data_IF_385124341012
#
_entry.id   IF_385124341012
#
_cell.length_a   1.000
_cell.length_b   1.000
_cell.length_c   1.000
_cell.angle_alpha   90.00
_cell.angle_beta   90.00
_cell.angle_gamma   90.00
#
_symmetry.space_group_name_H-M   'P 1'
#
loop_
_entity.id
_entity.type
_entity.pdbx_description
1 polymer ?
#
# COMPACT_ATOMS: atom_id res chain seq x y z
N UNK A 1 4.58 4.12 13.67
CA UNK A 1 3.30 3.79 13.83
C UNK A 1 3.57 2.34 12.49
N UNK A 2 3.60 0.95 12.77
CA UNK A 2 3.70 -0.34 11.96
C UNK A 2 2.60 -0.90 11.49
N UNK A 3 2.15 -0.27 10.15
CA UNK A 3 0.91 -1.14 9.74
C UNK A 3 1.11 -2.80 9.66
N UNK A 4 -0.33 -3.48 9.67
CA UNK A 4 -0.14 -4.86 9.59
C UNK A 4 0.55 -5.39 8.69
N UNK A 5 1.36 -6.36 8.63
CA UNK A 5 2.25 -7.20 8.07
C UNK A 5 1.41 -8.23 7.63
N UNK A 6 1.34 -8.57 5.88
CA UNK A 6 0.69 -9.93 5.21
C UNK A 6 2.21 -10.52 4.81
N UNK A 7 2.00 -12.09 4.83
CA UNK A 7 2.82 -12.80 4.28
C UNK A 7 2.67 -13.87 3.94
N UNK A 8 3.34 -15.27 2.93
CA UNK A 8 2.35 -16.10 2.07
C UNK A 8 1.43 -16.75 2.62
N UNK A 9 0.36 -16.77 2.11
CA UNK A 9 -0.66 -17.70 2.72
C UNK A 9 -1.72 -16.69 3.59
N UNK A 10 -1.57 -15.32 3.61
CA UNK A 10 -2.09 -14.83 4.60
C UNK A 10 -3.18 -14.43 3.43
N UNK A 11 -4.67 -14.30 3.99
CA UNK A 11 -5.63 -13.96 3.15
C UNK A 11 -5.76 -12.40 2.46
N UNK A 12 -6.45 -12.17 1.41
CA UNK A 12 -6.93 -10.72 0.67
C UNK A 12 -7.62 -9.87 2.00
N UNK A 13 -6.94 -8.83 2.36
CA UNK A 13 -7.85 -7.75 3.05
C UNK A 13 -9.32 -7.14 2.41
N UNK A 14 -9.66 -7.08 2.86
CA UNK A 14 -10.65 -6.19 2.08
C UNK A 14 -10.85 -5.02 1.85
N UNK A 15 -11.65 -4.49 0.45
CA UNK A 15 -11.13 -3.25 -0.01
C UNK A 15 -11.53 -2.51 0.84
N UNK A 16 -12.06 -2.02 1.72
CA UNK A 16 -12.32 -1.29 2.87
C UNK A 16 -11.84 -0.75 3.63
N UNK A 17 -11.11 -2.12 3.78
CA UNK A 17 -9.69 -2.10 4.92
C UNK A 17 -8.43 -1.22 4.48
N UNK A 18 -8.45 -1.98 3.31
CA UNK A 18 -6.77 -1.58 2.55
C UNK A 18 -6.94 -1.40 1.52
N UNK A 19 -6.37 -0.42 1.16
CA UNK A 19 -6.44 -0.27 -0.15
C UNK A 19 -5.02 0.68 -1.16
N UNK A 20 -3.68 0.62 0.21
CA UNK A 20 -2.36 0.52 -0.39
C UNK A 20 -1.56 -0.43 0.27
N UNK A 21 -0.88 -1.17 -0.04
CA UNK A 21 0.55 -1.82 0.84
C UNK A 21 1.76 -1.07 0.08
N UNK A 22 3.34 -1.57 1.08
CA UNK A 22 4.49 -1.59 0.55
C UNK A 22 5.00 -2.79 0.85
N UNK A 23 5.50 -3.27 -0.44
CA UNK A 23 6.55 -5.00 -0.59
C UNK A 23 7.74 -4.50 -0.54
N UNK A 24 8.08 -6.07 -0.09
CA UNK A 24 9.78 -5.64 0.42
C UNK A 24 10.57 -4.98 -0.51
N UNK A 25 10.37 -4.75 -1.89
CA UNK A 25 11.39 -4.29 -2.71
C UNK A 25 11.33 -2.94 -2.68
N UNK A 26 10.37 -1.69 -1.60
CA UNK A 26 9.44 -0.77 -1.32
C UNK A 26 8.78 -0.37 -2.49
N UNK A 27 8.60 -1.20 -3.42
CA UNK A 27 7.00 -0.83 -3.81
C UNK A 27 5.71 -0.79 -3.84
N UNK A 28 5.51 0.49 -3.75
CA UNK A 28 4.20 0.80 -3.48
C UNK A 28 2.92 0.28 -4.22
N UNK A 29 2.08 -0.95 -3.58
CA UNK A 29 0.78 -1.46 -4.64
C UNK A 29 -0.17 -0.58 -4.34
N UNK A 30 -1.26 0.18 -4.77
CA UNK A 30 -2.30 0.59 -4.49
C UNK A 30 -3.09 -0.65 -5.49
N UNK A 31 -4.63 -0.79 -5.29
CA UNK A 31 -5.99 -1.25 -5.17
C UNK A 31 -6.57 -1.05 -6.50
N UNK A 32 -6.73 -1.08 -7.65
CA UNK A 32 -8.04 -0.58 -8.23
C UNK A 32 -9.54 -0.48 -7.92
N UNK A 33 -10.10 0.72 -8.37
CA UNK A 33 -11.11 1.48 -8.31
C UNK A 33 -12.26 1.30 -9.12
N UNK A 34 -13.49 1.13 -8.89
CA UNK A 34 -14.20 1.15 -7.84
C UNK A 34 -14.44 -0.37 -7.03
N UNK A 35 -13.54 -1.61 -7.65
CA UNK A 35 -14.49 -2.52 -7.15
C UNK A 35 -12.89 -3.46 -6.44
N UNK A 36 -11.45 -2.97 -6.56
CA UNK A 36 -10.75 -3.49 -5.95
C UNK A 36 -9.70 -4.45 -6.64
N UNK A 37 -10.39 -4.98 -7.87
CA UNK A 37 -10.13 -6.18 -8.83
C UNK A 37 -8.56 -6.83 -8.69
N UNK A 38 -7.86 -5.93 -8.95
CA UNK A 38 -6.20 -5.91 -8.98
C UNK A 38 -5.70 -5.08 -8.00
N UNK A 39 -4.75 -5.47 -7.86
CA UNK A 39 -2.99 -4.60 -7.48
C UNK A 39 -2.45 -4.33 -8.39
N UNK A 40 -1.83 -2.92 -8.52
CA UNK A 40 -0.91 -2.48 -9.33
C UNK A 40 0.35 -1.24 -8.68
N UNK A 41 1.28 -1.69 -9.21
CA UNK A 41 2.23 -0.38 -8.57
C UNK A 41 1.80 0.78 -8.74
N UNK A 42 2.25 1.81 -7.47
CA UNK A 42 1.65 3.12 -7.91
C UNK A 42 2.50 3.97 -8.54
N UNK A 43 3.85 3.55 -8.41
CA UNK A 43 4.90 4.42 -9.76
C UNK A 43 5.26 2.70 -10.07
N UNK A 44 4.83 2.94 -11.68
CA UNK A 44 5.33 2.49 -12.82
C UNK A 44 4.61 1.47 -13.73
N UNK A 45 4.38 0.73 -14.47
CA UNK A 45 3.74 -0.13 -15.36
C UNK A 45 3.95 -1.57 -15.08
N UNK A 46 2.60 -2.06 -14.39
CA UNK A 46 2.31 -3.40 -14.48
C UNK A 46 1.07 -3.87 -13.65
N UNK A 47 0.28 -4.96 -13.58
CA UNK A 47 -1.18 -5.28 -13.20
C UNK A 47 -0.87 -6.46 -12.81
N UNK A 48 -0.73 -6.64 -11.16
CA UNK A 48 -0.97 -8.00 -10.26
C UNK A 48 -2.30 -8.34 -10.09
N UNK A 49 -2.71 -8.96 -10.71
CA UNK A 49 -3.68 -9.66 -11.33
C UNK A 49 -4.49 -10.38 -9.57
N UNK A 50 -3.52 -11.02 -8.97
CA UNK A 50 -4.36 -11.98 -7.84
C UNK A 50 -3.26 -11.52 -6.53
N UNK A 51 -3.82 -11.58 -5.06
CA UNK A 51 -2.93 -11.32 -3.93
C UNK A 51 -1.89 -12.64 -3.66
N UNK A 52 -2.23 -13.64 -3.41
CA UNK A 52 -1.61 -14.33 -3.74
C UNK A 52 0.55 -14.72 -4.04
N UNK A 53 -0.34 -13.90 -5.42
CA UNK A 53 0.64 -13.73 -6.55
C UNK A 53 1.80 -12.39 -6.06
N UNK A 54 1.11 -11.54 -5.48
CA UNK A 54 1.67 -10.45 -4.59
C UNK A 54 2.39 -10.77 -3.75
N UNK A 55 1.64 -11.40 -2.96
CA UNK A 55 2.50 -12.09 -2.00
C UNK A 55 4.42 -12.35 -1.93
N UNK A 56 3.62 -13.29 -2.97
CA UNK A 56 4.91 -14.66 -3.91
C UNK A 56 5.75 -13.21 -4.54
N UNK A 57 5.49 -12.19 -5.13
CA UNK A 57 6.49 -11.66 -5.91
C UNK A 57 7.53 -10.35 -5.09
N UNK A 58 6.82 -9.77 -3.92
CA UNK A 58 7.05 -8.59 -3.59
C UNK A 58 6.26 -8.42 -2.24
N UNK A 59 6.20 -9.63 -1.09
CA UNK A 59 6.12 -10.22 0.30
C UNK A 59 7.12 -10.04 0.98
N UNK A 60 7.15 -10.17 2.52
CA UNK A 60 6.10 -9.40 2.98
C UNK A 60 5.41 -8.07 2.56
N UNK A 61 4.18 -7.94 2.44
CA UNK A 61 3.76 -6.46 2.68
C UNK A 61 3.01 -5.75 3.71
N UNK A 62 3.34 -4.63 3.56
CA UNK A 62 3.50 -3.69 5.10
C UNK A 62 1.65 -3.10 4.61
N UNK A 63 0.79 -2.82 5.47
CA UNK A 63 -0.05 -1.59 5.29
C UNK A 63 0.50 -0.33 5.33
N UNK A 64 0.33 0.64 4.07
CA UNK A 64 0.82 1.86 4.06
C UNK A 64 -0.38 2.44 4.81
N UNK A 65 -0.20 2.80 6.14
CA UNK A 65 -0.93 3.84 7.02
C UNK A 65 -1.10 5.11 6.23
N UNK A 66 -1.53 5.13 5.34
CA UNK A 66 -1.61 7.28 5.03
C UNK A 66 -1.33 7.99 6.32
N UNK A 67 -0.13 8.43 6.51
CA UNK A 67 0.00 9.30 6.99
C UNK A 67 -0.24 10.65 6.70
N UNK A 68 -1.04 11.34 7.23
CA UNK A 68 -1.73 12.39 7.27
C UNK A 68 -0.52 13.36 6.05
N UNK A 69 -0.65 14.19 4.85
CA UNK A 69 0.44 15.06 4.45
C UNK A 69 0.83 15.43 5.65
N UNK A 70 2.18 15.39 5.92
CA UNK A 70 2.81 16.51 6.77
C UNK A 70 2.49 18.15 6.12
N UNK A 71 1.45 18.18 6.95
CA UNK A 71 1.09 20.28 6.43
C UNK A 71 2.33 20.71 7.25
N UNK A 72 3.37 21.37 6.14
CA UNK A 72 4.42 21.97 6.72
C UNK A 72 3.30 23.35 7.00
N UNK A 73 3.36 23.23 8.74
CA UNK A 73 2.77 24.63 8.89
C UNK A 73 3.67 25.56 8.78
N UNK A 74 3.05 26.68 8.08
CA UNK A 74 3.81 27.95 7.94
C UNK A 74 4.36 28.54 9.36
N UNK A 75 5.42 28.36 9.77
CA UNK A 75 5.26 28.83 11.10
C UNK A 75 6.01 30.47 11.15
N UNK A 76 4.85 30.85 11.62
CA UNK A 76 5.34 32.74 11.28
C UNK A 76 6.45 32.95 11.59
N UNK A 77 7.42 33.11 10.64
CA UNK A 77 8.75 33.67 10.96
C UNK A 77 9.11 34.50 12.45
N UNK A 78 9.46 33.74 13.45
CA UNK A 78 10.44 34.53 14.51
C UNK A 78 11.05 35.69 13.96
N UNK A 79 10.31 36.91 14.01
CA UNK A 79 11.20 38.23 13.94
C UNK A 79 11.10 38.65 15.58
#
# INVERSE_FOLDING_TARGET
>A
MTGRVFTAGDPEPPASEVRSVLGASGTVYARSEPAGLYWHPRYGVGLVRHWPRLLAHDGPLTVEVELPPLALFDLPGAS
#
